data_IF_441011097682
#
_entry.id   IF_441011097682
#
_cell.length_a   1.000
_cell.length_b   1.000
_cell.length_c   1.000
_cell.angle_alpha   90.00
_cell.angle_beta   90.00
_cell.angle_gamma   90.00
#
_symmetry.space_group_name_H-M   'P 1'
#
loop_
_entity.id
_entity.type
_entity.pdbx_description
1 polymer ?
#
# COMPACT_ATOMS: atom_id res chain seq x y z
N UNK A 1 -22.24 17.78 -15.21
CA UNK A 1 -22.93 17.05 -16.22
C UNK A 1 -22.36 16.97 -17.59
N UNK A 2 -21.24 15.84 -17.91
CA UNK A 2 -21.48 15.99 -19.55
C UNK A 2 -20.92 14.23 -19.49
N UNK A 3 -21.35 12.96 -18.80
CA UNK A 3 -21.29 11.79 -18.75
C UNK A 3 -22.11 11.02 -19.82
N UNK A 4 -22.14 12.19 -21.07
CA UNK A 4 -23.51 11.55 -22.37
C UNK A 4 -23.26 11.55 -23.67
N UNK A 5 -21.94 12.08 -23.76
CA UNK A 5 -21.63 11.91 -25.61
C UNK A 5 -20.93 11.65 -26.22
N UNK A 6 -19.91 10.49 -25.70
CA UNK A 6 -18.86 9.68 -26.58
C UNK A 6 -19.28 8.56 -27.20
N UNK A 7 -20.46 7.86 -27.40
CA UNK A 7 -21.12 6.43 -28.02
C UNK A 7 -21.50 6.52 -29.35
N UNK A 8 -21.37 8.09 -29.61
CA UNK A 8 -21.97 7.46 -31.67
C UNK A 8 -21.06 8.52 -32.61
N UNK A 9 -20.19 8.21 -32.49
CA UNK A 9 -19.49 8.93 -33.66
C UNK A 9 -18.42 7.97 -33.70
N UNK A 10 -18.33 6.90 -33.87
CA UNK A 10 -17.76 6.11 -35.40
C UNK A 10 -18.40 4.93 -36.21
N UNK A 11 -19.29 4.91 -36.71
CA UNK A 11 -20.08 4.12 -37.36
C UNK A 11 -20.15 3.89 -39.29
N UNK A 12 -19.52 5.30 -39.67
CA UNK A 12 -19.54 5.26 -40.97
C UNK A 12 -17.94 5.74 -41.74
N UNK A 13 -17.56 5.04 -42.26
CA UNK A 13 -16.34 4.82 -43.69
C UNK A 13 -15.75 3.43 -43.95
N UNK A 14 -16.62 2.41 -44.55
CA UNK A 14 -15.67 1.61 -45.46
C UNK A 14 -16.47 2.35 -46.87
N UNK A 15 -14.82 2.37 -47.73
CA UNK A 15 -14.95 1.81 -49.13
C UNK A 15 -13.21 2.19 -49.30
N UNK A 16 -12.28 1.25 -49.16
CA UNK A 16 -11.21 0.87 -50.15
C UNK A 16 -11.16 -0.70 -49.46
N UNK A 17 -11.53 -1.61 -50.25
CA UNK A 17 -11.23 -3.19 -50.06
C UNK A 17 -9.76 -3.23 -49.51
N UNK A 18 -9.61 -3.65 -48.59
CA UNK A 18 -8.28 -4.06 -47.63
C UNK A 18 -8.65 -5.02 -46.63
N UNK A 19 -8.73 -6.31 -46.59
CA UNK A 19 -9.68 -7.30 -45.52
C UNK A 19 -8.75 -6.85 -44.37
N UNK A 20 -9.44 -6.46 -43.45
CA UNK A 20 -8.80 -6.02 -41.85
C UNK A 20 -9.73 -6.98 -40.99
N UNK A 21 -8.67 -7.72 -40.44
CA UNK A 21 -9.15 -8.92 -39.43
C UNK A 21 -9.17 -8.77 -38.22
N UNK A 22 -8.74 -7.51 -37.70
CA UNK A 22 -8.65 -7.21 -36.29
C UNK A 22 -8.61 -5.60 -36.10
N UNK A 23 -9.11 -4.67 -35.43
CA UNK A 23 -8.70 -3.57 -34.43
C UNK A 23 -8.12 -4.00 -33.58
N UNK A 24 -6.96 -3.45 -33.16
CA UNK A 24 -6.17 -3.29 -31.73
C UNK A 24 -6.15 -2.04 -31.23
N UNK A 25 -5.73 -2.26 -30.47
CA UNK A 25 -5.16 -1.04 -29.71
C UNK A 25 -3.66 -1.16 -29.17
N UNK A 26 -2.84 0.34 -29.87
CA UNK A 26 -1.91 0.22 -29.63
C UNK A 26 -0.99 0.58 -28.02
N UNK A 27 -0.41 -0.63 -27.40
CA UNK A 27 -0.02 -0.79 -25.63
C UNK A 27 0.68 0.34 -25.40
N UNK A 28 1.14 0.93 -26.83
CA UNK A 28 2.25 2.16 -26.10
C UNK A 28 1.41 3.62 -25.82
N UNK A 29 0.65 3.72 -26.89
CA UNK A 29 -0.34 4.88 -27.21
C UNK A 29 -1.73 5.10 -27.03
N UNK A 30 -2.13 4.02 -26.95
CA UNK A 30 -3.70 3.99 -26.73
C UNK A 30 -4.63 3.93 -28.42
N UNK A 31 -3.68 4.23 -29.53
CA UNK A 31 -4.16 4.37 -30.59
C UNK A 31 -4.70 3.45 -31.12
N UNK A 32 -5.69 3.73 -32.14
CA UNK A 32 -6.25 1.88 -33.19
C UNK A 32 -5.12 1.62 -34.23
N UNK A 33 -4.90 0.84 -33.98
CA UNK A 33 -3.61 -0.12 -35.22
C UNK A 33 -5.23 -1.19 -36.01
N UNK A 34 -4.77 -1.19 -37.08
CA UNK A 34 -5.42 -1.83 -38.22
C UNK A 34 -4.05 -3.04 -38.03
N UNK A 35 -4.64 -4.57 -38.29
CA UNK A 35 -3.37 -5.58 -38.47
C UNK A 35 -4.04 -5.90 -39.82
N UNK A 36 -3.25 -6.40 -40.87
CA UNK A 36 -3.76 -7.27 -42.37
C UNK A 36 -3.69 -8.60 -41.95
N UNK A 37 -3.92 -9.61 -42.54
CA UNK A 37 -4.19 -10.76 -42.42
C UNK A 37 -2.48 -11.14 -43.10
N UNK A 38 -1.97 -12.29 -42.57
CA UNK A 38 -0.85 -12.72 -42.88
C UNK A 38 0.68 -11.88 -42.52
N UNK A 39 0.55 -10.64 -41.71
CA UNK A 39 1.52 -9.91 -41.24
C UNK A 39 2.12 -10.74 -39.60
N UNK A 40 3.37 -11.32 -40.45
CA UNK A 40 4.15 -11.49 -38.59
C UNK A 40 4.52 -9.95 -37.91
N UNK A 41 4.35 -8.82 -38.16
CA UNK A 41 4.88 -7.71 -37.60
C UNK A 41 3.91 -6.11 -38.15
N UNK A 42 3.51 -5.87 -37.37
CA UNK A 42 2.79 -4.98 -37.36
C UNK A 42 4.00 -3.70 -36.31
N UNK A 43 3.32 -2.28 -37.11
CA UNK A 43 3.76 -0.92 -36.39
C UNK A 43 2.56 -0.26 -36.32
N UNK A 44 2.72 0.56 -35.14
CA UNK A 44 1.61 1.77 -34.87
C UNK A 44 2.14 2.92 -35.84
N UNK A 45 1.24 3.58 -36.33
CA UNK A 45 1.52 4.45 -37.42
C UNK A 45 1.15 5.85 -36.80
N UNK A 46 1.05 5.87 -35.18
CA UNK A 46 1.19 7.02 -34.44
C UNK A 46 2.73 7.21 -33.87
N UNK A 47 2.84 5.95 -33.00
CA UNK A 47 4.27 6.40 -31.90
C UNK A 47 5.41 5.36 -32.81
N UNK A 48 5.51 4.69 -33.65
CA UNK A 48 6.46 3.82 -34.48
C UNK A 48 6.73 2.16 -33.70
N UNK A 49 5.64 2.00 -32.43
CA UNK A 49 6.15 1.10 -32.04
C UNK A 49 5.96 -0.58 -32.63
N UNK A 50 6.87 -1.19 -32.84
CA UNK A 50 6.75 -2.48 -33.42
C UNK A 50 6.07 -3.92 -32.26
N UNK A 51 4.99 -4.44 -33.31
CA UNK A 51 4.44 -5.63 -32.76
C UNK A 51 4.62 -7.11 -33.69
N UNK A 52 4.71 -8.17 -32.67
CA UNK A 52 4.90 -9.44 -33.09
C UNK A 52 3.60 -10.19 -33.02
N UNK A 53 3.02 -10.83 -34.18
CA UNK A 53 1.86 -11.31 -34.06
C UNK A 53 2.27 -12.93 -34.36
N UNK A 54 2.47 -13.57 -33.11
CA UNK A 54 2.81 -14.85 -33.31
C UNK A 54 1.01 -15.76 -33.17
N UNK A 55 2.07 -16.80 -34.44
CA UNK A 55 0.85 -18.05 -35.00
C UNK A 55 0.88 -19.20 -33.77
N UNK A 56 -0.36 -19.28 -32.71
CA UNK A 56 -0.85 -20.55 -32.21
C UNK A 56 0.52 -21.66 -32.37
N UNK A 57 1.28 -21.70 -30.96
CA UNK A 57 2.26 -22.54 -30.31
C UNK A 57 2.19 -22.24 -28.66
N UNK A 58 1.75 -23.48 -28.18
CA UNK A 58 1.63 -22.97 -26.39
C UNK A 58 3.05 -22.61 -25.85
N UNK A 59 3.26 -21.88 -25.97
CA UNK A 59 4.97 -21.76 -25.44
C UNK A 59 4.85 -21.95 -23.69
N UNK A 60 5.92 -22.11 -23.48
CA UNK A 60 6.51 -22.43 -21.68
C UNK A 60 6.07 -21.72 -20.89
N UNK A 61 5.56 -20.20 -21.59
CA UNK A 61 4.74 -19.26 -20.23
C UNK A 61 3.74 -20.15 -19.84
N UNK A 62 2.40 -21.17 -20.15
CA UNK A 62 1.57 -21.61 -19.42
C UNK A 62 2.60 -22.60 -18.54
N UNK A 63 3.88 -23.25 -18.66
CA UNK A 63 4.35 -23.48 -17.36
C UNK A 63 4.98 -23.27 -16.52
N UNK A 64 5.47 -21.78 -16.95
CA UNK A 64 6.32 -21.25 -15.88
C UNK A 64 4.97 -20.22 -15.23
N UNK A 65 3.32 -19.76 -15.65
CA UNK A 65 2.50 -19.34 -14.77
C UNK A 65 1.78 -20.34 -14.09
N UNK A 66 1.72 -22.17 -14.45
CA UNK A 66 1.33 -23.09 -14.16
C UNK A 66 2.27 -23.24 -12.67
N UNK A 67 3.54 -23.01 -12.71
CA UNK A 67 4.59 -22.97 -11.59
C UNK A 67 3.92 -21.45 -10.44
N UNK A 68 4.35 -20.57 -10.81
CA UNK A 68 4.00 -19.63 -10.23
C UNK A 68 2.41 -19.45 -9.50
N UNK A 69 1.32 -20.39 -10.14
CA UNK A 69 0.34 -20.18 -9.91
C UNK A 69 0.03 -21.37 -8.79
N UNK A 70 1.10 -22.55 -9.03
CA UNK A 70 1.15 -23.64 -7.81
C UNK A 70 1.75 -22.97 -6.81
N UNK A 71 2.76 -22.43 -6.83
CA UNK A 71 3.36 -21.85 -5.55
C UNK A 71 2.73 -21.07 -4.74
N UNK A 72 1.96 -19.87 -5.36
CA UNK A 72 0.92 -19.47 -4.89
C UNK A 72 0.02 -20.05 -4.03
N UNK A 73 -0.81 -20.96 -4.76
CA UNK A 73 -1.92 -21.79 -4.23
C UNK A 73 -1.51 -22.69 -2.99
N UNK A 74 -0.25 -22.77 -3.40
CA UNK A 74 0.58 -23.71 -2.00
C UNK A 74 0.46 -22.82 -0.97
N UNK A 75 0.74 -21.76 -1.14
CA UNK A 75 1.19 -20.39 0.06
C UNK A 75 -0.44 -19.96 0.75
N UNK A 76 -1.39 -19.80 -0.31
CA UNK A 76 -2.85 -19.86 0.65
C UNK A 76 -3.17 -20.68 0.92
N UNK A 77 -2.79 -21.73 0.88
CA UNK A 77 -3.30 -22.99 1.07
C UNK A 77 -2.59 -23.39 2.83
N UNK A 78 -1.92 -22.70 2.83
CA UNK A 78 -0.71 -22.75 4.16
C UNK A 78 -1.30 -22.01 5.16
N UNK A 79 -1.68 -20.61 4.26
CA UNK A 79 -1.91 -19.43 5.19
C UNK A 79 -3.40 -19.76 5.65
N UNK A 80 -4.51 -20.35 4.74
CA UNK A 80 -5.55 -20.98 5.17
C UNK A 80 -5.49 -21.92 5.95
N UNK A 81 -4.41 -22.86 6.44
CA UNK A 81 -4.36 -24.00 7.81
C UNK A 81 -3.82 -23.42 8.79
N UNK A 82 -3.00 -21.88 8.82
CA UNK A 82 -2.81 -21.02 9.75
C UNK A 82 -3.82 -20.27 10.33
N UNK A 83 -4.66 -20.10 9.74
CA UNK A 83 -5.88 -19.40 10.33
C UNK A 83 -6.84 -20.22 10.86
N UNK A 84 -6.96 -21.57 10.03
CA UNK A 84 -7.91 -22.62 10.77
C UNK A 84 -7.20 -23.13 11.83
N UNK A 85 -5.57 -23.15 12.41
CA UNK A 85 -5.00 -23.72 13.61
C UNK A 85 -5.42 -23.06 14.33
N UNK A 86 -5.53 -21.11 14.06
CA UNK A 86 -5.89 -19.78 15.13
C UNK A 86 -7.06 -20.25 15.33
N UNK A 87 -8.10 -20.95 14.49
CA UNK A 87 -10.01 -20.47 15.34
C UNK A 87 -9.87 -21.96 15.45
N UNK A 88 -9.22 -22.89 15.53
CA UNK A 88 -9.61 -23.98 16.28
C UNK A 88 -9.21 -23.78 17.63
N UNK A 89 -7.77 -23.17 18.12
CA UNK A 89 -7.75 -22.64 18.98
C UNK A 89 -8.27 -21.55 19.91
N UNK A 90 -8.99 -20.41 18.96
CA UNK A 90 -9.50 -19.25 19.93
C UNK A 90 -11.55 -20.70 20.16
N UNK A 91 -11.76 -21.32 19.24
CA UNK A 91 -13.14 -22.22 19.78
C UNK A 91 -12.49 -23.33 21.15
N UNK A 92 -11.17 -23.54 21.36
CA UNK A 92 -10.52 -24.13 22.42
C UNK A 92 -10.65 -23.49 23.68
N UNK A 93 -9.86 -21.86 23.90
CA UNK A 93 -10.02 -21.31 24.61
C UNK A 93 -11.06 -21.04 24.80
N UNK A 94 -12.67 -20.75 24.01
CA UNK A 94 -13.60 -20.25 24.50
C UNK A 94 -14.29 -21.58 24.89
N UNK A 95 -14.27 -22.88 24.73
CA UNK A 95 -14.68 -24.03 25.75
C UNK A 95 -14.53 -24.08 27.02
N UNK A 96 -13.18 -23.63 26.91
CA UNK A 96 -12.37 -23.77 28.46
C UNK A 96 -12.56 -22.48 29.45
N UNK A 97 -12.67 -21.45 28.60
CA UNK A 97 -13.40 -20.48 29.47
C UNK A 97 -15.00 -20.41 30.19
N UNK A 98 -15.83 -21.28 29.07
CA UNK A 98 -17.23 -21.23 29.62
C UNK A 98 -17.41 -22.52 30.41
N UNK A 99 -16.42 -23.50 30.41
CA UNK A 99 -16.23 -24.12 31.54
C UNK A 99 -16.16 -23.78 33.07
N UNK A 100 -15.25 -22.95 32.89
CA UNK A 100 -14.80 -22.18 34.11
C UNK A 100 -16.08 -21.11 34.69
N UNK A 101 -16.36 -20.64 33.68
CA UNK A 101 -17.46 -20.14 34.35
C UNK A 101 -18.60 -20.92 34.62
N UNK A 102 -18.81 -22.00 33.91
CA UNK A 102 -20.09 -22.64 34.58
C UNK A 102 -19.84 -23.84 35.76
N UNK A 103 -18.72 -23.75 36.25
CA UNK A 103 -17.97 -23.89 37.46
C UNK A 103 -18.21 -23.12 38.23
N UNK A 104 -17.76 -21.88 38.19
CA UNK A 104 -18.28 -20.98 38.78
C UNK A 104 -19.59 -20.36 39.45
N UNK A 105 -20.55 -20.94 38.39
CA UNK A 105 -21.76 -20.56 38.69
C UNK A 105 -22.19 -21.61 39.33
N UNK A 106 -22.25 -22.99 39.16
CA UNK A 106 -22.28 -23.93 40.25
C UNK A 106 -21.60 -23.98 41.86
N UNK A 107 -20.53 -23.08 41.87
CA UNK A 107 -20.12 -22.99 42.97
C UNK A 107 -21.32 -21.69 43.42
N UNK A 108 -21.33 -20.55 43.00
CA UNK A 108 -22.26 -19.02 43.29
C UNK A 108 -23.74 -19.86 43.63
N UNK A 109 -24.01 -20.86 43.04
CA UNK A 109 -25.59 -21.62 43.66
C UNK A 109 -25.58 -22.45 44.91
N UNK A 110 -24.22 -23.33 44.95
CA UNK A 110 -23.94 -23.79 45.88
C UNK A 110 -24.09 -23.00 47.30
N UNK A 111 -23.73 -21.90 47.31
CA UNK A 111 -22.98 -21.34 48.22
C UNK A 111 -24.21 -20.11 48.45
N UNK A 112 -25.30 -20.24 47.80
CA UNK A 112 -26.55 -19.66 48.07
C UNK A 112 -27.64 -20.49 48.38
N UNK A 113 -27.72 -21.43 48.33
CA UNK A 113 -28.19 -22.72 48.96
C UNK A 113 -27.67 -22.82 49.94
N UNK A 114 -26.37 -22.63 50.38
CA UNK A 114 -25.66 -22.69 51.01
C UNK A 114 -26.17 -21.82 52.31
N UNK A 115 -25.87 -20.85 52.41
CA UNK A 115 -26.78 -19.46 52.57
C UNK A 115 -28.05 -19.34 53.01
N UNK A 116 -28.81 -20.35 52.35
CA UNK A 116 -30.30 -20.53 52.96
C UNK A 116 -30.79 -21.56 53.66
N UNK A 117 -29.64 -22.46 53.68
CA UNK A 117 -29.88 -23.63 54.80
C UNK A 117 -29.22 -23.36 55.92
N UNK A 118 -27.90 -22.60 55.85
CA UNK A 118 -27.61 -22.57 57.42
C UNK A 118 -27.57 -20.82 58.02
N UNK A 119 -28.17 -19.91 56.76
CA UNK A 119 -27.72 -18.78 57.06
C UNK A 119 -29.52 -18.06 58.03
N UNK A 120 -29.31 -18.19 59.35
CA UNK A 120 -30.69 -17.61 60.10
C UNK A 120 -29.66 -16.99 61.55
N UNK A 121 -29.73 -15.67 60.98
CA UNK A 121 -29.90 -14.77 62.29
C UNK A 121 -29.66 -12.81 61.91
N UNK A 122 -30.09 -11.87 62.21
CA UNK A 122 -30.67 -10.48 61.60
C UNK A 122 -29.96 -10.02 60.54
N UNK A 123 -30.46 -9.03 60.04
CA UNK A 123 -31.54 -8.18 60.61
C UNK A 123 -32.01 -7.41 59.42
N UNK A 124 -33.13 -7.04 58.71
CA UNK A 124 -34.32 -5.96 59.72
C UNK A 124 -33.66 -4.71 58.93
N UNK A 125 -33.82 -3.83 57.66
CA UNK A 125 -34.57 -2.31 57.33
C UNK A 125 -34.74 -2.46 55.91
N UNK A 126 -35.85 -2.52 55.32
CA UNK A 126 -35.98 -2.02 54.12
C UNK A 126 -36.82 -0.66 54.13
N UNK A 127 -36.64 0.54 53.89
CA UNK A 127 -37.22 1.36 52.98
C UNK A 127 -36.43 2.21 52.27
N UNK A 128 -37.11 2.74 50.69
CA UNK A 128 -37.38 3.91 50.17
C UNK A 128 -36.30 4.51 49.00
N UNK A 129 -36.26 4.39 48.04
CA UNK A 129 -36.83 5.50 47.23
C UNK A 129 -36.81 4.90 45.99
N UNK A 130 -38.23 4.85 45.03
CA UNK A 130 -38.11 4.45 43.70
C UNK A 130 -39.37 5.68 43.32
N UNK A 131 -39.52 6.76 42.55
CA UNK A 131 -40.70 7.29 42.17
C UNK A 131 -39.73 8.58 41.10
N UNK A 132 -39.65 7.90 39.57
CA UNK A 132 -39.91 8.77 38.45
C UNK A 132 -39.74 9.86 38.54
N UNK A 133 -39.18 10.02 37.02
CA UNK A 133 -39.90 11.19 35.80
C UNK A 133 -39.22 10.89 34.77
N UNK A 134 -40.27 10.24 33.58
CA UNK A 134 -40.34 10.08 32.36
C UNK A 134 -41.07 11.20 31.32
N UNK A 135 -40.46 11.55 30.47
CA UNK A 135 -40.65 12.59 29.52
C UNK A 135 -40.38 13.85 29.80
N UNK A 136 -39.49 14.56 28.69
CA UNK A 136 -40.05 15.81 27.83
C UNK A 136 -38.98 15.60 26.45
N UNK A 137 -38.99 15.02 25.41
CA UNK A 137 -38.53 15.35 24.17
C UNK A 137 -38.80 16.34 23.67
N UNK A 138 -38.01 17.44 22.85
CA UNK A 138 -37.17 18.21 21.84
C UNK A 138 -35.89 18.05 21.69
N UNK A 139 -35.50 17.63 20.53
CA UNK A 139 -33.98 17.50 19.86
C UNK A 139 -33.39 18.76 19.91
N UNK A 140 -31.91 18.45 20.68
CA UNK A 140 -30.85 18.97 20.72
C UNK A 140 -29.69 17.64 19.81
N UNK A 141 -29.23 17.82 19.13
CA UNK A 141 -28.16 16.73 18.46
C UNK A 141 -26.72 16.76 19.25
N UNK A 142 -27.02 16.75 20.89
CA UNK A 142 -26.14 16.41 21.41
C UNK A 142 -25.17 14.93 21.34
N UNK A 143 -23.74 15.64 19.82
CA UNK A 143 -23.19 14.38 19.66
C UNK A 143 -22.80 14.32 21.13
N UNK A 144 -22.53 12.37 21.89
CA UNK A 144 -21.73 12.40 22.97
C UNK A 144 -20.35 12.99 22.68
N UNK A 145 -19.94 13.74 23.38
CA UNK A 145 -18.92 14.21 24.09
C UNK A 145 -18.34 13.11 25.10
N UNK A 146 -17.72 11.72 24.17
CA UNK A 146 -17.17 10.79 25.61
C UNK A 146 -16.15 11.36 26.05
N UNK A 147 -16.28 11.51 27.39
CA UNK A 147 -15.19 11.92 28.21
C UNK A 147 -13.69 11.57 27.79
N UNK A 148 -13.44 11.45 26.80
CA UNK A 148 -11.98 10.03 26.35
C UNK A 148 -10.65 11.86 26.57
N UNK A 149 -9.89 10.92 27.14
CA UNK A 149 -8.41 11.76 27.34
C UNK A 149 -8.08 12.19 25.80
N UNK A 150 -7.62 13.47 25.41
CA UNK A 150 -7.15 13.95 24.11
C UNK A 150 -5.71 12.57 24.52
N UNK A 151 -5.79 12.55 22.87
CA UNK A 151 -3.81 11.95 22.60
C UNK A 151 -3.39 13.27 22.47
N UNK A 152 -2.78 13.38 22.87
CA UNK A 152 -1.58 14.39 22.84
C UNK A 152 -0.23 13.81 22.71
N UNK A 153 -0.06 13.21 21.96
CA UNK A 153 1.95 12.82 21.14
C UNK A 153 2.24 13.42 19.97
N UNK A 154 1.36 14.52 19.67
CA UNK A 154 2.39 15.39 18.28
C UNK A 154 3.35 16.20 18.81
N UNK A 155 4.60 15.46 18.21
CA UNK A 155 6.38 16.06 18.78
C UNK A 155 6.80 16.33 17.55
N UNK A 156 6.78 17.16 17.05
CA UNK A 156 7.70 17.59 15.17
C UNK A 156 9.01 17.08 15.34
N UNK A 157 9.75 16.60 16.83
CA UNK A 157 10.94 16.09 16.55
C UNK A 157 10.90 15.02 16.79
N UNK A 158 9.60 14.22 17.27
CA UNK A 158 9.83 12.48 17.46
C UNK A 158 8.96 11.91 16.31
N UNK A 159 7.71 12.99 15.50
CA UNK A 159 7.54 12.24 14.61
C UNK A 159 8.00 11.76 13.32
N UNK A 160 7.12 11.29 12.67
CA UNK A 160 7.41 10.30 11.19
C UNK A 160 7.50 11.40 10.22
N UNK A 161 8.21 11.55 9.69
CA UNK A 161 7.99 12.47 8.46
C UNK A 161 7.69 11.06 7.11
N UNK A 162 6.31 11.81 6.59
CA UNK A 162 5.08 10.80 5.75
C UNK A 162 5.37 11.91 4.51
N UNK A 163 4.74 11.56 3.28
CA UNK A 163 4.65 12.09 1.76
C UNK A 163 3.98 11.63 0.91
N UNK A 164 2.93 12.10 0.35
CA UNK A 164 1.90 12.07 -0.18
C UNK A 164 1.87 13.48 -1.59
N UNK A 165 2.05 12.93 -2.89
CA UNK A 165 1.78 13.67 -4.06
C UNK A 165 2.97 14.92 -3.60
N UNK A 166 2.74 16.06 -3.79
CA UNK A 166 4.51 16.96 -3.23
C UNK A 166 4.34 17.66 -1.73
N UNK A 167 3.39 17.18 -0.83
CA UNK A 167 3.32 17.47 0.44
C UNK A 167 4.39 16.26 1.50
N UNK A 168 5.28 17.33 2.38
CA UNK A 168 5.59 16.06 3.44
C UNK A 168 4.79 16.97 4.48
N UNK A 169 4.59 15.69 5.28
CA UNK A 169 3.59 16.07 6.73
C UNK A 169 4.11 15.00 7.65
N UNK A 170 4.27 15.12 9.06
CA UNK A 170 4.37 14.57 10.24
C UNK A 170 3.31 14.00 11.06
N UNK A 171 3.26 12.35 11.41
CA UNK A 171 2.42 11.77 11.93
C UNK A 171 3.04 11.15 13.28
N UNK A 172 2.64 11.17 14.44
CA UNK A 172 2.61 10.44 15.87
C UNK A 172 3.27 9.23 15.22
N UNK A 173 4.27 8.57 16.56
CA UNK A 173 5.13 7.37 15.88
C UNK A 173 4.22 6.28 16.54
N UNK A 174 3.26 7.09 17.02
CA UNK A 174 1.99 6.03 17.91
C UNK A 174 1.44 5.29 16.77
N UNK A 175 0.99 6.17 15.18
CA UNK A 175 0.00 5.49 13.75
C UNK A 175 1.19 4.56 13.98
N UNK A 176 0.81 3.00 13.36
CA UNK A 176 1.38 2.36 12.39
C UNK A 176 1.14 2.24 10.98
N UNK A 177 2.02 2.43 10.39
CA UNK A 177 2.10 2.72 9.32
C UNK A 177 1.44 1.06 8.06
N UNK A 178 0.25 1.14 7.72
CA UNK A 178 -0.09 0.32 6.92
C UNK A 178 0.01 0.74 5.08
N UNK A 179 -0.12 1.51 5.08
CA UNK A 179 0.26 2.02 3.14
C UNK A 179 0.88 3.31 3.47
N UNK A 180 2.02 3.46 2.82
CA UNK A 180 2.86 5.03 2.04
C UNK A 180 3.20 4.61 0.80
N UNK A 181 2.77 5.18 -0.03
CA UNK A 181 2.88 5.22 -1.83
C UNK A 181 2.86 6.71 -1.55
N UNK A 182 3.48 6.97 -3.07
CA UNK A 182 3.95 8.32 -3.40
C UNK A 182 2.54 8.79 -3.26
N UNK A 183 0.81 8.61 -3.76
CA UNK A 183 0.01 9.54 -3.96
C UNK A 183 -0.94 8.84 -2.69
N UNK A 184 -0.53 8.08 -1.85
CA UNK A 184 -1.64 7.76 -0.74
C UNK A 184 -0.32 7.38 0.83
N UNK A 185 -1.31 7.43 1.75
CA UNK A 185 -0.96 7.39 2.97
C UNK A 185 -1.89 6.21 4.38
N UNK A 186 -1.76 5.41 4.36
CA UNK A 186 -2.58 5.03 5.50
C UNK A 186 -2.16 4.40 6.87
N UNK A 187 -2.55 4.47 7.75
CA UNK A 187 -2.07 4.23 9.44
C UNK A 187 -2.84 4.15 10.15
N UNK A 188 -2.93 3.31 11.58
CA UNK A 188 -3.65 3.08 12.64
C UNK A 188 -3.06 3.23 13.62
N UNK A 189 -4.04 4.03 14.65
CA UNK A 189 -3.85 3.85 15.84
C UNK A 189 -3.74 3.20 17.25
N UNK A 190 -5.09 2.43 16.75
CA UNK A 190 -5.66 1.94 17.71
C UNK A 190 -6.18 0.72 16.35
N UNK A 191 -6.62 -0.64 17.15
CA UNK A 191 -7.03 -1.82 16.76
C UNK A 191 -7.46 -2.90 17.41
N UNK A 192 -7.46 -4.04 16.83
CA UNK A 192 -8.83 -4.92 17.95
C UNK A 192 -10.04 -4.51 18.86
N UNK A 193 -10.99 -4.50 17.35
CA UNK A 193 -11.86 -4.41 17.95
C UNK A 193 -12.64 -2.74 18.01
N UNK A 194 -11.54 -2.21 18.00
CA UNK A 194 -11.62 -0.70 18.07
C UNK A 194 -10.94 -0.38 16.73
N UNK A 195 -11.24 1.11 16.02
CA UNK A 195 -10.58 1.90 15.06
C UNK A 195 -9.96 3.54 15.16
N UNK A 196 -8.74 3.47 15.29
CA UNK A 196 -8.91 4.63 15.11
C UNK A 196 -7.85 4.85 13.30
N UNK A 197 -7.87 5.12 12.42
CA UNK A 197 -7.19 5.06 11.35
C UNK A 197 -6.86 6.68 10.55
N UNK A 198 -5.86 6.82 10.02
CA UNK A 198 -5.36 8.18 9.50
C UNK A 198 -5.52 7.72 8.01
N UNK A 199 -5.83 8.06 6.89
CA UNK A 199 -5.70 8.07 5.53
C UNK A 199 -4.87 9.66 4.74
N UNK A 200 -4.24 9.70 3.86
CA UNK A 200 -3.72 11.01 3.07
C UNK A 200 -3.69 9.90 1.64
N UNK A 201 -4.56 10.82 1.24
CA UNK A 201 -4.55 10.88 -0.56
C UNK A 201 -4.57 12.03 -1.15
N UNK A 202 -3.64 11.75 -2.73
CA UNK A 202 -3.61 12.97 -3.69
C UNK A 202 -3.66 12.43 -4.82
N UNK A 203 -4.96 12.82 -5.56
CA UNK A 203 -5.67 12.81 -6.22
C UNK A 203 -5.52 13.81 -7.84
N UNK A 204 -4.97 13.36 -8.64
CA UNK A 204 -5.06 14.23 -10.30
C UNK A 204 -6.89 14.61 -10.10
N UNK A 205 -6.66 15.58 -11.16
CA UNK A 205 -7.93 15.90 -11.26
C UNK A 205 -7.73 16.59 -12.84
N UNK A 206 -9.10 16.19 -13.75
CA UNK A 206 -9.16 16.24 -15.10
C UNK A 206 -9.47 18.12 -15.21
N UNK A 207 -9.85 18.87 -13.92
CA UNK A 207 -10.34 19.76 -14.25
C UNK A 207 -9.22 20.66 -13.20
N UNK A 208 -9.57 22.18 -13.27
CA UNK A 208 -8.92 22.63 -12.21
C UNK A 208 -8.83 23.15 -10.72
N UNK A 209 -8.31 22.14 -9.81
CA UNK A 209 -8.82 22.26 -8.34
C UNK A 209 -8.40 23.42 -8.07
N UNK A 210 -9.97 24.01 -7.34
CA UNK A 210 -10.39 25.17 -6.78
C UNK A 210 -11.41 24.85 -5.18
N UNK A 211 -10.92 25.65 -3.92
CA UNK A 211 -11.31 25.23 -3.26
C UNK A 211 -12.40 26.04 -3.08
N UNK A 212 -12.58 27.24 -3.86
CA UNK A 212 -14.17 27.70 -4.23
C UNK A 212 -15.23 26.91 -5.01
N UNK A 213 -15.15 26.02 -5.54
CA UNK A 213 -15.82 25.26 -5.71
C UNK A 213 -16.90 24.53 -4.22
N UNK A 214 -16.30 24.74 -3.15
CA UNK A 214 -16.90 24.26 -2.18
C UNK A 214 -17.78 25.51 -1.59
N UNK A 215 -17.25 26.90 -1.97
CA UNK A 215 -18.17 28.22 -1.30
C UNK A 215 -19.60 27.84 -2.18
N UNK A 216 -20.43 26.93 -2.84
CA UNK A 216 -21.21 26.79 -3.32
C UNK A 216 -22.38 25.49 -2.34
N UNK A 217 -23.20 25.53 -1.20
CA UNK A 217 -23.71 24.86 -0.76
C UNK A 217 -24.17 22.94 -1.78
N UNK A 218 -24.56 23.56 -2.63
CA UNK A 218 -24.94 22.26 -3.37
C UNK A 218 -23.62 21.16 -3.90
N UNK A 219 -22.60 21.99 -4.20
CA UNK A 219 -21.28 21.14 -5.15
C UNK A 219 -20.80 20.71 -3.42
N UNK A 220 -21.00 21.42 -2.36
CA UNK A 220 -20.14 21.05 -0.70
C UNK A 220 -21.16 19.92 -0.59
N UNK A 221 -22.24 19.80 -0.77
CA UNK A 221 -23.48 18.63 -0.40
C UNK A 221 -23.31 17.63 -1.10
N UNK A 222 -23.20 17.85 -2.76
CA UNK A 222 -22.66 16.52 -3.59
C UNK A 222 -21.02 15.99 -3.24
N UNK A 223 -20.63 16.49 -2.68
CA UNK A 223 -18.83 16.34 -2.45
C UNK A 223 -19.30 15.10 -1.02
N UNK A 224 -20.03 15.59 0.04
CA UNK A 224 -20.17 14.92 0.88
C UNK A 224 -21.14 13.24 0.63
N UNK A 225 -22.08 13.63 -0.12
CA UNK A 225 -22.90 12.24 -0.83
C UNK A 225 -22.02 11.55 -1.14
N UNK A 226 -20.99 12.42 -2.27
CA UNK A 226 -20.36 11.46 -2.80
C UNK A 226 -19.35 10.57 -1.99
N UNK A 227 -18.38 11.42 -1.43
CA UNK A 227 -17.57 10.66 -0.22
C UNK A 227 -18.16 9.45 0.69
N UNK A 228 -19.71 9.80 1.57
CA UNK A 228 -20.13 8.95 2.24
C UNK A 228 -20.64 7.67 1.86
N UNK A 229 -20.94 8.03 0.63
CA UNK A 229 -21.36 6.90 -0.34
C UNK A 229 -19.71 5.64 -1.04
N UNK A 230 -18.64 6.48 -1.05
CA UNK A 230 -17.78 5.51 -1.04
C UNK A 230 -16.82 4.63 0.12
N UNK A 231 -17.27 5.41 1.31
CA UNK A 231 -17.03 4.72 2.77
C UNK A 231 -17.89 3.86 3.24
N UNK A 232 -19.23 3.04 2.36
CA UNK A 232 -20.10 2.35 2.61
C UNK A 232 -20.93 2.95 4.05
N UNK A 233 -21.56 4.24 4.07
CA UNK A 233 -23.03 5.04 4.22
C UNK A 233 -23.28 5.20 5.73
N UNK A 234 -22.20 6.17 5.96
CA UNK A 234 -21.67 7.59 7.08
C UNK A 234 -23.17 8.45 6.74
N UNK A 235 -23.29 8.87 7.96
CA UNK A 235 -24.23 10.09 8.27
C UNK A 235 -23.85 11.42 7.72
N UNK A 236 -24.09 12.77 6.85
CA UNK A 236 -22.84 13.83 7.40
C UNK A 236 -23.36 14.57 8.49
N UNK A 237 -22.62 15.21 9.02
CA UNK A 237 -23.10 15.97 10.34
C UNK A 237 -22.97 17.54 9.95
N UNK A 238 -21.80 17.88 9.34
CA UNK A 238 -21.13 19.49 9.43
C UNK A 238 -20.10 19.44 8.48
N UNK A 239 -20.68 20.47 7.83
CA UNK A 239 -19.10 20.72 6.67
C UNK A 239 -18.99 22.42 6.51
N UNK A 240 -17.35 22.83 6.61
CA UNK A 240 -17.29 24.37 6.98
C UNK A 240 -15.84 24.22 6.06
N UNK A 241 -15.46 25.82 5.28
CA UNK A 241 -14.00 25.88 4.83
C UNK A 241 -13.33 25.85 6.22
N UNK A 242 -12.19 25.70 6.65
CA UNK A 242 -11.19 25.48 7.63
C UNK A 242 -9.87 26.02 7.25
N UNK A 243 -9.13 26.56 8.27
CA UNK A 243 -7.92 26.68 7.80
C UNK A 243 -6.67 26.15 9.31
N UNK A 244 -6.02 25.33 8.59
CA UNK A 244 -5.11 24.33 9.66
C UNK A 244 -3.76 24.53 9.17
N UNK A 245 -2.54 25.67 10.58
CA UNK A 245 -1.62 26.30 9.73
C UNK A 245 -0.91 26.66 8.42
N UNK A 246 -0.61 26.45 7.36
CA UNK A 246 -0.61 27.29 6.36
C UNK A 246 -1.49 27.08 5.43
N UNK A 247 -2.46 25.72 5.37
CA UNK A 247 -3.58 25.29 4.72
C UNK A 247 -5.22 25.39 4.84
N UNK A 248 -5.57 25.80 4.05
CA UNK A 248 -6.82 26.21 3.65
C UNK A 248 -7.65 25.28 3.02
N UNK A 249 -9.10 24.58 3.26
CA UNK A 249 -9.52 23.32 2.31
C UNK A 249 -10.52 23.28 3.12
N UNK A 250 -11.94 22.12 2.82
CA UNK A 250 -13.20 22.30 3.25
C UNK A 250 -12.87 20.93 4.08
N UNK A 251 -12.90 21.21 5.69
CA UNK A 251 -13.72 19.77 6.55
C UNK A 251 -15.35 19.47 6.50
N UNK A 252 -15.15 18.65 6.60
CA UNK A 252 -16.53 17.42 6.41
C UNK A 252 -16.41 16.55 7.57
N UNK A 253 -17.43 16.71 8.69
CA UNK A 253 -17.93 15.57 9.47
C UNK A 253 -18.44 14.70 9.21
N UNK A 254 -18.68 13.18 9.72
CA UNK A 254 -19.54 12.57 9.39
C UNK A 254 -19.68 10.95 10.77
N UNK A 255 -20.63 10.60 10.99
CA UNK A 255 -20.51 9.29 11.58
C UNK A 255 -20.87 8.23 10.47
N UNK A 256 -20.03 7.18 11.07
CA UNK A 256 -19.34 6.17 10.79
C UNK A 256 -19.85 4.96 11.83
N UNK A 257 -19.90 3.78 10.94
CA UNK A 257 -20.36 2.26 12.05
C UNK A 257 -19.69 1.18 11.22
N UNK A 258 -18.41 0.97 11.62
CA UNK A 258 -17.52 0.31 10.88
C UNK A 258 -17.64 -0.70 11.85
N UNK A 259 -17.80 -2.26 11.25
CA UNK A 259 -18.39 -3.43 11.82
C UNK A 259 -19.64 -2.96 12.84
N UNK A 260 -19.96 -2.32 12.89
CA UNK A 260 -21.58 -2.15 13.73
C UNK A 260 -20.81 -1.46 14.94
N UNK A 261 -19.71 -0.37 14.92
CA UNK A 261 -19.40 -0.06 16.18
C UNK A 261 -19.45 1.98 15.81
N UNK A 262 -20.58 2.33 16.66
CA UNK A 262 -20.06 3.73 16.10
C UNK A 262 -19.14 4.84 16.29
N UNK A 263 -18.77 5.59 15.49
CA UNK A 263 -17.89 6.23 15.33
C UNK A 263 -18.35 7.56 14.66
N UNK A 264 -17.08 8.66 14.43
CA UNK A 264 -16.98 9.90 13.93
C UNK A 264 -15.86 9.90 13.04
N UNK A 265 -16.23 10.28 11.82
CA UNK A 265 -15.31 10.78 11.03
C UNK A 265 -14.72 11.83 10.49
N UNK A 266 -13.40 12.40 10.00
CA UNK A 266 -13.12 13.95 9.73
C UNK A 266 -12.64 13.52 8.41
N UNK A 267 -12.81 14.21 7.43
CA UNK A 267 -12.40 14.48 6.17
C UNK A 267 -11.54 16.19 5.80
N UNK A 268 -10.37 16.04 5.93
CA UNK A 268 -10.21 17.77 5.30
C UNK A 268 -9.62 17.64 3.95
N UNK A 269 -9.70 17.97 2.58
CA UNK A 269 -10.08 18.06 1.33
C UNK A 269 -9.17 19.50 1.00
N UNK A 270 -8.31 19.74 0.57
CA UNK A 270 -8.21 21.21 0.21
C UNK A 270 -7.13 20.61 -1.46
N UNK A 271 -7.36 21.80 -2.30
CA UNK A 271 -6.35 21.65 -3.36
C UNK A 271 -5.31 22.26 -3.61
N UNK A 272 -4.44 21.12 -4.25
CA UNK A 272 -2.95 21.33 -4.55
C UNK A 272 -2.97 22.11 -6.53
N UNK A 273 -2.94 23.44 -5.99
CA UNK A 273 -2.95 24.17 -7.46
C UNK A 273 -1.32 23.84 -8.11
N UNK A 274 0.02 23.28 -7.89
CA UNK A 274 0.94 23.31 -8.41
C UNK A 274 1.01 22.03 -9.51
N UNK A 275 0.22 20.91 -8.57
CA UNK A 275 0.21 19.55 -9.22
C UNK A 275 -1.14 19.37 -10.29
N UNK A 276 -1.82 19.82 -9.38
CA UNK A 276 -3.65 19.94 -10.18
C UNK A 276 -4.20 18.67 -9.48
N UNK A 277 -4.18 18.08 -7.70
CA UNK A 277 -4.32 17.22 -7.41
C UNK A 277 -4.85 17.96 -6.08
N UNK A 278 -5.92 16.75 -5.65
CA UNK A 278 -6.85 17.02 -4.74
C UNK A 278 -6.21 16.39 -3.79
N UNK A 279 -6.06 16.71 -2.51
CA UNK A 279 -5.67 16.41 -1.06
C UNK A 279 -6.61 16.00 -0.10
N UNK A 280 -7.04 15.07 0.59
CA UNK A 280 -7.46 14.47 1.29
C UNK A 280 -6.81 13.89 2.51
N UNK A 281 -7.47 14.58 3.65
CA UNK A 281 -6.60 13.86 5.18
C UNK A 281 -7.94 13.22 5.71
N UNK A 282 -8.33 11.88 6.18
CA UNK A 282 -9.13 11.58 6.56
C UNK A 282 -8.83 10.54 8.15
N UNK A 283 -9.52 11.03 9.22
CA UNK A 283 -9.23 10.59 10.42
C UNK A 283 -10.93 9.54 10.52
N UNK A 284 -11.04 8.72 10.91
CA UNK A 284 -12.13 8.15 11.57
C UNK A 284 -11.65 7.51 12.57
N UNK A 285 -12.13 7.58 13.91
CA UNK A 285 -12.40 7.32 15.43
C UNK A 285 -13.66 6.22 15.98
N UNK A 286 -13.55 5.23 16.20
CA UNK A 286 -14.82 4.75 16.64
C UNK A 286 -14.94 5.40 18.45
N UNK A 287 -16.38 4.99 19.14
CA UNK A 287 -16.73 5.41 20.13
C UNK A 287 -16.15 4.48 21.39
N UNK A 288 -15.34 3.90 20.98
CA UNK A 288 -14.83 2.78 21.90
C UNK A 288 -13.15 2.65 21.79
N UNK A 289 -12.76 3.91 21.09
CA UNK A 289 -11.37 4.10 21.18
C UNK A 289 -11.24 5.03 22.74
N UNK A 290 -9.50 4.44 22.85
CA UNK A 290 -9.23 4.95 24.39
C UNK A 290 -8.95 5.84 24.38
N UNK A 291 -8.32 7.39 23.14
CA UNK A 291 -8.68 8.46 23.50
C UNK A 291 -9.09 8.74 22.09
N UNK A 292 -9.22 10.42 22.18
CA UNK A 292 -9.89 11.35 21.40
C UNK A 292 -8.28 11.84 20.27
N UNK A 293 -8.35 11.96 18.98
CA UNK A 293 -7.24 11.73 18.33
C UNK A 293 -7.73 13.49 17.72
N UNK A 294 -8.94 14.18 17.85
CA UNK A 294 -9.05 15.38 16.61
C UNK A 294 -7.73 16.45 17.14
N UNK A 295 -7.39 16.40 18.32
CA UNK A 295 -6.21 17.25 18.20
C UNK A 295 -4.94 17.13 17.83
N UNK A 296 -4.19 16.06 17.57
CA UNK A 296 -3.38 15.42 16.99
C UNK A 296 -3.58 15.55 15.36
N UNK A 297 -4.97 15.16 14.83
CA UNK A 297 -5.16 15.55 13.56
C UNK A 297 -5.36 16.55 12.60
N UNK A 298 -5.22 17.63 13.86
CA UNK A 298 -5.76 19.33 13.41
C UNK A 298 -3.90 19.29 12.92
N UNK A 299 -3.02 19.17 14.08
CA UNK A 299 -1.76 19.29 14.45
C UNK A 299 -0.98 18.77 13.07
N UNK A 300 -1.47 17.46 12.79
CA UNK A 300 -0.83 16.64 11.06
C UNK A 300 -1.01 17.46 10.04
N UNK A 301 -2.76 17.85 9.91
CA UNK A 301 -2.65 19.07 8.32
C UNK A 301 -2.14 20.13 8.53
N UNK A 302 -1.92 20.75 10.22
CA UNK A 302 -0.65 22.16 10.09
C UNK A 302 0.19 21.76 9.30
N UNK A 303 0.95 20.91 9.45
CA UNK A 303 2.54 20.38 9.38
C UNK A 303 2.70 19.99 7.87
N UNK A 304 1.54 19.49 6.85
CA UNK A 304 1.70 19.61 5.23
C UNK A 304 2.60 21.07 4.79
N UNK A 305 3.58 20.34 4.09
CA UNK A 305 4.62 21.78 3.79
C UNK A 305 4.86 20.59 2.16
N UNK A 306 4.52 22.01 1.09
CA UNK A 306 5.12 21.74 -0.22
C UNK A 306 6.58 21.18 0.07
N UNK A 307 6.85 20.22 -0.43
CA UNK A 307 8.48 19.88 -1.41
C UNK A 307 9.01 20.57 -2.37
N UNK A 308 9.79 21.75 -2.08
CA UNK A 308 10.01 22.50 -3.22
C UNK A 308 10.78 22.07 -4.60
N UNK A 309 11.74 20.33 -4.00
CA UNK A 309 12.44 19.90 -4.40
C UNK A 309 11.86 19.18 -6.07
N UNK A 310 10.40 19.64 -5.91
CA UNK A 310 9.73 19.00 -7.12
C UNK A 310 9.97 20.02 -8.45
N UNK A 311 10.93 20.15 -9.02
CA UNK A 311 10.80 20.53 -10.29
C UNK A 311 11.30 19.36 -10.95
N UNK A 312 10.58 18.57 -11.68
CA UNK A 312 10.70 17.32 -12.40
C UNK A 312 10.42 16.22 -11.82
N UNK A 313 9.69 15.08 -11.68
CA UNK A 313 9.68 13.47 -11.27
C UNK A 313 10.40 13.07 -10.31
N UNK A 314 9.41 12.33 -9.43
CA UNK A 314 9.46 11.90 -8.25
C UNK A 314 10.70 11.73 -6.84
N UNK A 315 10.49 11.70 -5.73
CA UNK A 315 10.73 10.97 -4.60
C UNK A 315 10.59 10.98 -3.54
N UNK A 316 10.11 9.83 -2.69
CA UNK A 316 10.09 9.19 -1.38
C UNK A 316 10.98 9.67 -0.80
N UNK A 317 11.61 10.15 0.02
CA UNK A 317 12.84 9.74 0.79
C UNK A 317 12.75 8.81 1.93
N UNK A 318 12.82 7.98 2.20
CA UNK A 318 13.47 7.06 3.72
C UNK A 318 14.65 8.01 3.87
N UNK A 319 14.56 7.92 5.13
CA UNK A 319 15.54 8.52 6.26
C UNK A 319 16.51 9.00 5.78
N UNK A 320 16.71 10.82 5.40
CA UNK A 320 17.38 11.14 5.65
C UNK A 320 19.04 10.97 6.61
N UNK A 321 19.67 10.27 6.51
CA UNK A 321 21.31 10.57 6.69
C UNK A 321 21.50 11.84 5.68
N UNK A 322 21.75 12.99 5.68
CA UNK A 322 23.01 13.75 5.53
C UNK A 322 23.57 13.59 3.79
N UNK A 323 23.14 13.87 2.97
CA UNK A 323 24.20 13.21 1.59
C UNK A 323 25.80 14.03 1.73
N UNK A 324 26.62 13.17 2.42
CA UNK A 324 27.69 13.77 2.50
C UNK A 324 28.18 13.18 0.87
N UNK A 325 28.10 14.87 0.12
CA UNK A 325 28.55 14.88 -1.34
C UNK A 325 29.70 14.97 -2.04
N UNK A 326 30.54 14.27 -0.86
CA UNK A 326 31.91 13.87 -1.52
C UNK A 326 32.60 12.77 -0.42
N UNK A 327 31.27 11.58 -0.43
CA UNK A 327 32.23 10.83 -0.24
C UNK A 327 32.90 9.66 -1.41
N UNK A 328 34.18 9.40 -0.76
CA UNK A 328 34.75 8.40 -2.03
C UNK A 328 34.20 6.78 -1.59
N UNK A 329 33.14 6.64 -2.33
CA UNK A 329 33.02 4.93 -2.08
C UNK A 329 34.46 4.18 -2.90
N UNK A 330 34.61 3.18 -2.22
CA UNK A 330 35.89 2.04 -2.49
C UNK A 330 35.78 1.24 -3.84
N UNK A 331 34.80 1.26 -4.44
CA UNK A 331 33.92 0.76 -5.89
C UNK A 331 33.00 1.27 -6.74
N UNK A 332 32.80 1.23 -7.45
CA UNK A 332 32.26 2.53 -8.71
C UNK A 332 31.12 1.79 -8.81
N UNK A 333 30.17 2.83 -8.90
CA UNK A 333 28.80 2.71 -9.30
C UNK A 333 28.38 1.35 -10.27
N UNK A 334 28.70 1.82 -10.97
CA UNK A 334 28.63 0.24 -12.06
C UNK A 334 28.72 -0.77 -12.01
N UNK A 335 29.48 -1.20 -10.70
CA UNK A 335 30.14 -2.74 -10.00
C UNK A 335 28.70 -2.84 -9.38
N UNK A 336 28.13 -1.66 -8.48
CA UNK A 336 27.17 -1.91 -7.90
C UNK A 336 25.51 -2.15 -8.73
N UNK A 337 25.42 -1.71 -9.74
CA UNK A 337 24.61 -2.21 -10.54
C UNK A 337 24.70 -2.88 -11.04
N UNK A 338 25.91 -3.65 -11.36
CA UNK A 338 26.28 -5.45 -11.54
C UNK A 338 26.25 -6.42 -10.96
N UNK A 339 26.27 -5.87 -9.68
CA UNK A 339 25.88 -6.93 -8.55
C UNK A 339 24.58 -7.27 -8.11
N UNK A 340 23.26 -5.78 -8.39
CA UNK A 340 22.17 -5.78 -8.35
C UNK A 340 21.47 -6.58 -9.34
N UNK A 341 21.82 -6.45 -11.06
CA UNK A 341 21.50 -7.03 -11.52
C UNK A 341 21.84 -8.42 -11.56
N UNK A 342 22.71 -8.67 -11.08
CA UNK A 342 23.41 -10.38 -10.83
C UNK A 342 22.19 -11.12 -9.74
N UNK A 343 21.87 -10.15 -8.86
CA UNK A 343 21.50 -10.45 -7.46
C UNK A 343 19.89 -11.05 -7.78
N UNK A 344 19.56 -9.79 -9.05
CA UNK A 344 17.88 -10.46 -9.26
C UNK A 344 17.74 -11.41 -10.49
N UNK A 345 18.69 -11.65 -11.38
CA UNK A 345 18.46 -12.36 -12.31
C UNK A 345 18.92 -13.89 -11.60
N UNK A 346 19.80 -13.98 -10.63
CA UNK A 346 19.54 -15.35 -9.76
C UNK A 346 18.38 -15.43 -9.01
N UNK A 347 18.11 -14.67 -8.10
CA UNK A 347 16.70 -14.69 -7.60
C UNK A 347 15.53 -15.69 -8.85
N UNK A 348 15.89 -15.14 -9.83
CA UNK A 348 14.83 -15.65 -10.64
C UNK A 348 15.05 -17.29 -11.40
N UNK A 349 16.35 -17.44 -11.09
CA UNK A 349 17.17 -18.50 -11.65
C UNK A 349 17.05 -19.81 -10.59
N UNK A 350 15.78 -21.00 -11.53
CA UNK A 350 15.15 -21.90 -10.31
C UNK A 350 16.46 -23.63 -10.93
N UNK A 351 17.44 -23.30 -11.36
CA UNK A 351 18.47 -23.98 -11.56
C UNK A 351 19.80 -23.87 -10.82
N UNK A 352 20.09 -22.17 -10.21
CA UNK A 352 20.94 -22.66 -8.59
C UNK A 352 20.63 -23.45 -7.51
N UNK A 353 19.34 -23.90 -7.25
CA UNK A 353 19.36 -24.57 -6.36
C UNK A 353 19.92 -25.94 -6.49
N UNK A 354 20.08 -26.61 -5.14
CA UNK A 354 20.61 -27.85 -5.18
C UNK A 354 19.41 -28.70 -4.81
N UNK A 355 20.24 -30.03 -4.82
CA UNK A 355 18.58 -31.20 -5.19
C UNK A 355 17.64 -31.10 -4.30
N UNK A 356 17.72 -30.55 -2.92
CA UNK A 356 16.60 -30.70 -2.10
C UNK A 356 15.92 -29.24 -2.65
N UNK A 357 16.17 -28.52 -3.68
CA UNK A 357 15.40 -27.69 -4.56
C UNK A 357 15.11 -25.87 -3.10
N UNK A 358 15.84 -26.00 -2.15
CA UNK A 358 16.08 -24.88 -0.98
C UNK A 358 17.23 -24.49 -0.76
N UNK A 359 18.27 -24.98 -0.85
CA UNK A 359 19.42 -24.52 -0.62
C UNK A 359 20.29 -24.07 -2.12
N UNK A 360 20.75 -22.83 -2.12
CA UNK A 360 21.03 -22.32 -3.07
C UNK A 360 22.80 -22.94 -3.39
N UNK A 361 22.89 -22.97 -4.74
CA UNK A 361 24.33 -23.56 -4.83
C UNK A 361 25.49 -22.29 -5.50
N UNK A 362 26.32 -21.98 -4.48
CA UNK A 362 26.83 -20.90 -5.09
C UNK A 362 27.55 -21.44 -6.48
N UNK A 363 28.39 -22.34 -6.88
CA UNK A 363 28.82 -22.82 -7.82
C UNK A 363 27.95 -22.42 -9.41
N UNK A 364 26.98 -22.39 -9.17
CA UNK A 364 25.97 -22.48 -10.15
C UNK A 364 25.55 -20.69 -10.85
N UNK A 365 25.67 -19.94 -9.86
CA UNK A 365 25.34 -18.44 -9.74
C UNK A 365 25.72 -17.96 -11.55
N UNK A 366 24.45 -17.10 -12.00
CA UNK A 366 24.95 -16.65 -13.39
C UNK A 366 25.96 -15.74 -13.08
N UNK A 367 26.59 -15.01 -13.77
CA UNK A 367 27.25 -13.68 -14.16
C UNK A 367 26.35 -12.70 -14.79
N UNK A 368 26.90 -11.48 -14.70
CA UNK A 368 26.39 -10.11 -15.55
C UNK A 368 26.74 -10.24 -16.79
N UNK A 369 27.58 -11.14 -17.31
CA UNK A 369 27.93 -11.79 -18.65
C UNK A 369 27.22 -12.61 -19.06
N UNK A 370 26.73 -12.84 -18.42
CA UNK A 370 25.62 -14.32 -19.00
C UNK A 370 24.34 -14.25 -19.68
N UNK A 371 24.34 -13.77 -21.07
CA UNK A 371 22.96 -13.56 -21.57
C UNK A 371 22.51 -14.76 -22.51
N UNK A 372 22.87 -15.72 -21.99
CA UNK A 372 22.80 -16.95 -22.52
C UNK A 372 21.54 -17.88 -21.98
N UNK A 373 20.79 -17.05 -20.79
CA UNK A 373 19.86 -18.06 -19.84
C UNK A 373 18.75 -17.03 -20.22
N UNK A 374 17.60 -18.29 -19.24
CA UNK A 374 16.49 -17.28 -19.85
C UNK A 374 16.01 -16.47 -18.64
N UNK A 375 17.10 -16.11 -17.86
CA UNK A 375 16.39 -15.73 -16.31
C UNK A 375 17.34 -14.27 -16.57
N UNK A 376 17.82 -14.08 -17.59
CA UNK A 376 18.91 -12.81 -17.02
C UNK A 376 17.74 -11.11 -17.36
N UNK A 377 18.48 -10.39 -17.21
CA UNK A 377 17.42 -9.09 -16.73
C UNK A 377 18.37 -7.83 -17.68
N UNK A 378 17.48 -7.59 -18.77
CA UNK A 378 17.89 -5.99 -19.40
C UNK A 378 18.09 -4.88 -18.62
N UNK A 379 18.62 -3.80 -18.54
CA UNK A 379 18.18 -2.64 -17.99
C UNK A 379 17.83 -1.80 -18.93
N UNK A 380 16.76 -1.52 -18.13
CA UNK A 380 15.88 -0.50 -18.42
C UNK A 380 16.26 0.87 -18.51
N UNK A 381 16.24 1.05 -16.74
CA UNK A 381 17.00 2.31 -16.10
C UNK A 381 17.93 1.62 -15.38
N UNK A 382 19.50 2.63 -15.13
CA UNK A 382 20.12 2.73 -14.42
C UNK A 382 19.72 2.93 -12.77
N UNK A 383 18.60 3.81 -12.68
CA UNK A 383 18.23 4.32 -11.37
C UNK A 383 19.29 5.67 -10.97
N UNK A 384 19.25 6.46 -9.77
CA UNK A 384 20.09 6.92 -9.34
C UNK A 384 20.63 5.96 -8.38
N UNK A 385 22.32 6.41 -7.71
CA UNK A 385 23.14 6.22 -6.86
C UNK A 385 23.32 7.09 -6.20
N UNK A 386 23.72 6.87 -4.89
CA UNK A 386 24.21 8.00 -3.82
C UNK A 386 24.93 6.83 -2.82
N UNK A 387 25.88 7.61 -2.64
CA UNK A 387 26.84 7.01 -1.51
C UNK A 387 26.34 7.06 -0.52
N UNK A 388 26.07 5.72 0.50
CA UNK A 388 25.66 5.39 1.82
C UNK A 388 26.84 5.56 3.14
N UNK A 389 28.02 4.56 2.71
CA UNK A 389 29.05 4.89 3.35
C UNK A 389 30.29 4.78 2.43
N UNK A 390 31.49 4.87 3.22
CA UNK A 390 32.62 4.06 2.07
C UNK A 390 32.82 2.45 1.51
N UNK A 391 31.95 1.93 1.93
CA UNK A 391 31.72 0.79 1.14
C UNK A 391 30.52 0.43 0.37
N UNK A 392 29.64 1.47 0.35
CA UNK A 392 27.87 0.83 0.28
C UNK A 392 27.38 1.88 -0.75
N UNK A 393 26.86 1.55 -1.50
CA UNK A 393 25.99 2.30 -2.84
C UNK A 393 24.54 2.17 -2.38
N UNK A 394 23.86 3.26 -2.69
CA UNK A 394 22.11 3.13 -2.27
C UNK A 394 22.09 3.17 -3.49
N UNK A 395 21.01 2.09 -4.47
CA UNK A 395 20.56 2.35 -5.59
C UNK A 395 19.07 2.51 -5.42
N UNK A 396 18.02 3.25 -6.37
CA UNK A 396 16.98 3.35 -5.97
C UNK A 396 16.11 3.92 -7.61
N UNK A 397 14.90 3.85 -7.69
CA UNK A 397 14.42 3.45 -9.40
C UNK A 397 15.08 2.74 -10.55
N UNK A 398 15.60 2.04 -10.19
CA UNK A 398 16.70 0.63 -11.06
C UNK A 398 14.81 -0.09 -11.91
N UNK A 399 15.21 -0.09 -13.15
CA UNK A 399 14.18 -0.86 -13.87
C UNK A 399 15.18 -1.72 -14.73
N UNK A 400 14.60 -3.15 -14.48
CA UNK A 400 14.69 -4.25 -15.19
C UNK A 400 13.46 -4.56 -15.96
N UNK A 401 14.37 -5.33 -16.78
CA UNK A 401 13.35 -6.29 -17.90
C UNK A 401 13.56 -7.51 -18.06
N UNK A 402 13.30 -8.98 -17.86
CA UNK A 402 13.38 -10.06 -17.96
C UNK A 402 14.10 -10.01 -19.74
N UNK A 403 14.64 -10.80 -19.90
CA UNK A 403 14.86 -10.85 -21.93
C UNK A 403 13.69 -12.48 -22.32
N UNK A 404 13.62 -13.41 -21.31
CA UNK A 404 12.41 -14.64 -22.03
C UNK A 404 11.28 -13.13 -21.81
N UNK A 405 10.77 -13.28 -23.16
CA UNK A 405 9.83 -12.69 -24.19
C UNK A 405 8.48 -12.35 -23.66
N UNK A 406 8.03 -12.94 -21.98
CA UNK A 406 7.03 -12.15 -21.32
C UNK A 406 7.43 -10.59 -21.08
N UNK A 407 7.20 -10.42 -22.69
CA UNK A 407 7.62 -8.80 -23.05
C UNK A 407 6.73 -7.62 -22.10
N UNK A 408 6.08 -7.49 -20.88
CA UNK A 408 5.17 -6.54 -20.32
C UNK A 408 5.45 -6.99 -18.57
N UNK A 409 6.48 -7.93 -18.18
CA UNK A 409 6.96 -7.88 -16.94
C UNK A 409 7.82 -6.97 -16.74
N UNK A 410 8.01 -5.99 -16.13
CA UNK A 410 9.08 -5.02 -15.61
C UNK A 410 9.49 -5.10 -13.94
N UNK A 411 10.24 -4.92 -13.49
CA UNK A 411 10.86 -4.79 -12.12
C UNK A 411 11.09 -3.28 -12.08
N UNK A 412 10.11 -2.30 -11.65
CA UNK A 412 9.90 -0.70 -11.20
C UNK A 412 9.95 -0.81 -10.10
N UNK A 413 11.04 -0.04 -10.13
CA UNK A 413 10.95 0.88 -8.69
C UNK A 413 12.02 -0.16 -7.80
N UNK A 414 13.23 -0.40 -8.65
CA UNK A 414 13.91 -0.92 -7.81
C UNK A 414 14.79 -0.53 -7.03
N UNK A 415 14.81 -0.86 -5.70
CA UNK A 415 15.90 -0.47 -4.39
C UNK A 415 16.26 -1.73 -3.91
N UNK A 416 17.78 -0.56 -3.36
CA UNK A 416 18.81 -1.94 -2.93
C UNK A 416 19.90 -0.99 -2.31
N UNK A 417 20.37 -1.78 -1.19
CA UNK A 417 21.93 -1.24 -0.91
C UNK A 417 23.07 -2.59 -1.08
N UNK A 418 24.26 -2.09 -1.74
CA UNK A 418 24.73 -2.93 -2.12
C UNK A 418 26.32 -1.86 -1.73
N UNK A 419 26.98 -2.96 -0.63
CA UNK A 419 28.01 -3.01 -0.23
C UNK A 419 29.03 -4.01 -0.44
N UNK A 420 30.05 -3.26 -0.73
CA UNK A 420 31.55 -4.29 -1.05
C UNK A 420 32.56 -4.56 0.50
N UNK A 421 32.74 -5.70 0.83
CA UNK A 421 33.50 -6.31 2.15
C UNK A 421 35.00 -6.46 1.81
N UNK A 422 35.42 -5.91 0.85
CA UNK A 422 36.54 -5.99 0.22
C UNK A 422 37.06 -7.77 -0.24
N UNK A 423 36.04 -8.39 -0.79
CA UNK A 423 36.09 -9.90 -1.32
C UNK A 423 34.95 -9.86 -2.61
N UNK A 424 33.61 -9.89 -1.74
CA UNK A 424 32.27 -9.95 -2.85
C UNK A 424 31.44 -8.83 -2.34
N UNK A 425 30.31 -8.76 -3.21
CA UNK A 425 29.33 -7.81 -3.07
C UNK A 425 27.92 -8.63 -2.25
N UNK A 426 27.63 -7.76 -1.46
CA UNK A 426 26.75 -7.61 -0.55
C UNK A 426 25.28 -7.21 -0.71
N UNK A 427 24.09 -7.80 -1.43
CA UNK A 427 23.51 -7.24 -1.85
C UNK A 427 22.02 -7.42 -0.40
N UNK A 428 21.54 -6.29 -0.36
CA UNK A 428 20.32 -6.04 0.73
C UNK A 428 19.58 -4.93 0.58
N UNK A 429 18.46 -5.04 1.12
CA UNK A 429 17.40 -3.82 1.73
C UNK A 429 16.54 -4.00 0.29
N UNK A 430 16.54 -5.38 -0.35
CA UNK A 430 15.79 -5.43 -1.74
C UNK A 430 14.31 -5.22 -2.17
N UNK A 431 14.11 -4.21 -2.67
CA UNK A 431 12.51 -3.56 -2.55
C UNK A 431 12.33 -3.65 -4.47
N UNK A 432 11.70 -3.43 -4.73
CA UNK A 432 11.07 -3.51 -5.96
C UNK A 432 9.82 -4.66 -6.49
N UNK A 433 8.68 -3.91 -7.58
CA UNK A 433 8.06 -5.53 -8.04
C UNK A 433 7.86 -5.87 -9.55
N UNK A 434 7.92 -7.22 -9.45
CA UNK A 434 8.11 -7.89 -10.42
C UNK A 434 6.73 -7.74 -11.30
N UNK A 435 5.70 -6.98 -11.81
CA UNK A 435 4.61 -7.21 -12.17
C UNK A 435 4.42 -6.35 -13.98
N UNK A 436 3.50 -7.36 -14.71
CA UNK A 436 3.20 -6.68 -15.80
C UNK A 436 3.04 -5.02 -15.54
N UNK A 437 2.79 -4.20 -16.57
CA UNK A 437 2.76 -2.33 -16.35
C UNK A 437 1.64 -1.93 -16.18
N UNK A 438 0.69 -2.07 -15.23
CA UNK A 438 -0.45 -1.14 -14.90
C UNK A 438 -1.25 -2.63 -14.17
N UNK A 439 -0.65 -3.25 -13.31
CA UNK A 439 -0.71 -4.48 -13.14
C UNK A 439 0.40 -5.07 -11.54
N UNK A 440 0.57 -4.22 -11.10
CA UNK A 440 1.80 -3.59 -10.16
C UNK A 440 1.43 -4.54 -8.70
N UNK A 441 -0.38 -4.42 -8.53
CA UNK A 441 -1.16 -5.76 -7.24
C UNK A 441 -0.94 -6.69 -7.61
N UNK A 442 -0.77 -7.47 -8.83
CA UNK A 442 -0.58 -9.14 -8.59
C UNK A 442 1.22 -9.35 -9.05
N UNK A 443 1.95 -8.04 -8.55
CA UNK A 443 3.31 -8.50 -9.25
C UNK A 443 3.83 -8.97 -7.77
N UNK A 444 5.21 -9.89 -8.17
CA UNK A 444 5.81 -10.41 -7.32
C UNK A 444 7.16 -9.51 -6.91
N UNK A 445 6.91 -8.94 -5.30
CA UNK A 445 7.28 -7.84 -4.64
C UNK A 445 8.60 -9.08 -4.33
N UNK A 446 9.91 -7.68 -4.92
CA UNK A 446 10.83 -8.25 -4.28
C UNK A 446 11.77 -8.61 -2.85
N UNK A 447 11.12 -7.87 -2.45
CA UNK A 447 11.26 -8.22 -0.75
C UNK A 447 10.88 -9.24 -0.27
N UNK A 448 9.64 -10.16 -0.68
CA UNK A 448 9.86 -11.24 -0.74
C UNK A 448 10.61 -12.10 -0.88
N UNK A 449 11.52 -12.50 -1.76
CA UNK A 449 12.83 -12.93 -1.77
C UNK A 449 13.95 -13.01 -1.12
N UNK A 450 13.55 -11.90 -0.07
CA UNK A 450 14.39 -11.03 1.20
C UNK A 450 14.36 -12.59 2.21
N UNK A 451 12.62 -12.54 2.50
CA UNK A 451 12.40 -13.26 3.39
C UNK A 451 13.32 -15.31 3.34
N UNK A 452 13.70 -15.26 2.43
CA UNK A 452 14.23 -16.52 1.77
C UNK A 452 15.73 -16.45 2.99
N UNK A 453 16.01 -16.25 3.74
CA UNK A 453 17.29 -15.93 4.39
C UNK A 453 17.08 -15.49 6.27
N UNK A 454 17.70 -16.63 6.83
CA UNK A 454 17.67 -15.60 8.02
C UNK A 454 18.50 -15.23 8.90
N UNK A 455 19.26 -14.60 7.62
CA UNK A 455 20.26 -13.12 7.48
C UNK A 455 19.50 -11.96 7.24
N UNK A 456 20.12 -10.52 7.47
CA UNK A 456 20.06 -9.61 6.76
C UNK A 456 21.01 -9.26 5.47
N UNK A 457 20.92 -10.31 4.62
CA UNK A 457 21.25 -9.95 3.20
C UNK A 457 21.26 -11.32 2.84
N UNK A 458 20.84 -10.56 1.10
CA UNK A 458 19.80 -11.23 -0.15
C UNK A 458 20.65 -12.46 -0.56
N UNK A 459 22.07 -11.31 -1.09
CA UNK A 459 23.04 -12.60 -1.81
C UNK A 459 24.14 -12.19 -1.84
N UNK A 460 25.06 -13.13 -1.61
CA UNK A 460 26.42 -12.43 -1.58
C UNK A 460 27.51 -13.05 -2.97
N UNK A 461 27.38 -11.88 -3.95
CA UNK A 461 28.15 -12.31 -5.26
C UNK A 461 29.85 -11.77 -5.38
N UNK A 462 30.16 -12.97 -5.85
CA UNK A 462 31.19 -13.25 -5.79
C UNK A 462 31.81 -11.94 -7.28
N UNK A 463 32.85 -11.25 -7.04
CA UNK A 463 33.51 -10.29 -7.63
C UNK A 463 33.66 -10.75 -9.24
N UNK A 464 33.95 -12.34 -9.58
CA UNK A 464 34.21 -13.32 -10.51
C UNK A 464 32.92 -13.06 -10.99
N UNK A 465 31.73 -13.05 -10.74
CA UNK A 465 30.51 -12.76 -11.86
C UNK A 465 29.87 -11.79 -12.42
N UNK A 466 30.80 -10.16 -12.02
CA UNK A 466 30.50 -9.36 -12.44
C UNK A 466 31.31 -8.59 -13.08
N UNK A 467 32.82 -8.86 -13.28
CA UNK A 467 34.19 -8.26 -13.98
C UNK A 467 33.66 -8.06 -15.41
N UNK A 468 33.20 -9.05 -15.70
CA UNK A 468 32.54 -8.96 -17.03
C UNK A 468 31.82 -8.55 -17.53
N UNK A 469 31.73 -7.33 -18.75
CA UNK A 469 30.65 -6.76 -18.84
C UNK A 469 29.74 -7.77 -20.33
N UNK A 470 28.85 -7.12 -20.21
CA UNK A 470 27.27 -8.17 -21.34
C UNK A 470 27.62 -7.97 -22.20
#
# INVERSE_FOLDING_TARGET
MQLKTNMIIIFLREIVGVNIKKIDKCANCGAEIQIHEGQERAFCQYCGAEYFIEKDKPGLTEAAFSYLNKVGERRQDELRRKEEAKEREKIRQRHDSNRAILILAGIAVFCFIFSFLFGDKSTESIDKEINENAATSVTENNINETNKKSKDGFVTSTNQKQHVGIYDFYVPLYYKTNIAESDRYSAYAETDGKVVMLQCNSIADNETVDLDWFKDEENAKEYAESFLTSVSGGEFIEGSIKKFGGTEGYLLKYKMSPNDIPGIGWVFIFPSIKDNNWVSVVLGQTDNSEYDYYSDYEKIISSFQINDEVGVEASEKETTQEPAEDMDVSFDKEMALRAFVVAVTNAFSADIFTADGSTVDISKLHSYSDTNCEFYFNIVSKGEWIPSDENTWHGYDIKLRPCSGASQAVINDGVCNVTFDGTNYIVKDLRGVLAIFGQEEYGTKLSTIEDWSDADTYLVIPQKLIEKDR
#
